data_IF_795192327222
#
_entry.id   IF_795192327222
#
_cell.length_a   1.000
_cell.length_b   1.000
_cell.length_c   1.000
_cell.angle_alpha   90.00
_cell.angle_beta   90.00
_cell.angle_gamma   90.00
#
_symmetry.space_group_name_H-M   'P 1'
#
loop_
_entity.id
_entity.type
_entity.pdbx_description
1 polymer ?
#
# COMPACT_ATOMS: atom_id res chain seq x y z
N UNK A 1 -15.65 8.55 -7.82
CA UNK A 1 -14.55 9.53 -6.80
C UNK A 1 -13.31 8.75 -7.38
N UNK A 2 -12.15 9.29 -7.27
CA UNK A 2 -10.66 9.21 -7.73
C UNK A 2 -9.99 7.95 -6.05
N UNK A 3 -9.61 7.01 -6.56
CA UNK A 3 -8.71 6.44 -5.67
C UNK A 3 -7.40 7.03 -5.18
N UNK A 4 -6.93 7.29 -4.15
CA UNK A 4 -6.05 8.11 -3.60
C UNK A 4 -4.87 7.14 -2.69
N UNK A 5 -3.83 7.38 -2.67
CA UNK A 5 -2.65 6.56 -2.04
C UNK A 5 -2.80 7.23 -0.40
N UNK A 6 -2.87 6.85 0.58
CA UNK A 6 -2.51 7.36 1.70
C UNK A 6 -1.27 6.72 2.70
N UNK A 7 -0.50 6.14 1.48
CA UNK A 7 1.34 6.62 2.32
C UNK A 7 1.62 7.81 2.14
N UNK A 8 2.31 8.22 3.50
CA UNK A 8 3.11 9.08 3.61
C UNK A 8 3.93 9.58 1.97
N UNK A 9 3.72 10.74 1.98
CA UNK A 9 5.19 11.60 0.77
C UNK A 9 4.34 10.54 -0.81
N UNK A 10 3.34 10.34 -1.03
CA UNK A 10 2.53 9.74 -2.45
C UNK A 10 1.43 10.48 -2.76
N UNK A 11 1.83 10.70 -4.49
CA UNK A 11 0.58 11.41 -5.22
C UNK A 11 -0.02 10.37 -5.61
N UNK A 12 -0.12 9.14 -5.64
CA UNK A 12 -0.31 8.33 -6.93
C UNK A 12 -2.08 8.33 -6.57
N UNK A 13 -2.34 8.26 -7.71
CA UNK A 13 -3.97 8.24 -7.69
C UNK A 13 -4.59 7.33 -9.26
N UNK A 14 -5.70 7.08 -8.62
CA UNK A 14 -6.22 5.99 -9.72
C UNK A 14 -5.83 6.44 -11.51
N UNK A 15 -5.03 5.54 -12.02
CA UNK A 15 -4.39 6.11 -13.54
C UNK A 15 -3.16 6.50 -13.38
N UNK A 16 -2.80 6.47 -12.25
CA UNK A 16 -0.99 6.83 -12.22
C UNK A 16 -0.27 5.63 -12.72
N UNK A 17 0.76 6.01 -13.36
CA UNK A 17 1.67 5.31 -13.77
C UNK A 17 2.93 5.27 -13.08
N UNK A 18 2.88 3.70 -12.23
CA UNK A 18 4.04 3.24 -11.36
C UNK A 18 5.83 3.34 -12.19
N UNK A 19 6.63 3.18 -11.14
CA UNK A 19 7.57 2.68 -11.66
C UNK A 19 8.05 2.40 -13.00
N UNK A 20 7.49 1.15 -13.16
CA UNK A 20 7.63 0.19 -14.14
C UNK A 20 6.53 0.83 -15.80
N UNK A 21 6.37 1.95 -16.13
CA UNK A 21 5.22 2.60 -16.86
C UNK A 21 3.74 1.95 -16.94
N UNK A 22 3.40 1.67 -16.13
CA UNK A 22 2.15 0.56 -15.91
C UNK A 22 1.47 1.20 -14.70
N UNK A 23 -0.28 1.08 -15.25
CA UNK A 23 -1.05 1.92 -14.14
C UNK A 23 -1.31 0.85 -12.78
N UNK A 24 -1.02 2.06 -11.61
CA UNK A 24 -0.20 1.87 -10.32
C UNK A 24 -1.97 0.86 -10.03
N UNK A 25 -1.49 -0.31 -9.18
CA UNK A 25 -2.88 -0.68 -8.58
C UNK A 25 -2.60 -0.31 -7.22
N UNK A 26 -4.33 -0.51 -6.41
CA UNK A 26 -4.84 0.47 -4.94
C UNK A 26 -5.36 -1.11 -4.34
N UNK A 27 -4.55 -1.33 -2.86
CA UNK A 27 -5.33 -2.41 -2.33
C UNK A 27 -5.00 -1.46 -0.68
N UNK A 28 -6.99 -2.02 -0.58
CA UNK A 28 -6.79 -1.95 0.53
C UNK A 28 -5.93 -1.95 2.28
N UNK A 29 -6.63 -1.39 3.07
CA UNK A 29 -5.89 -2.07 4.68
C UNK A 29 -6.48 -2.90 4.95
N UNK A 30 -6.02 -4.03 5.67
CA UNK A 30 -6.99 -5.50 5.99
C UNK A 30 -6.92 -5.16 7.35
N UNK A 31 -8.76 -4.92 7.67
CA UNK A 31 -9.26 -4.00 8.46
C UNK A 31 -9.68 -5.23 9.41
N UNK A 32 -9.66 -6.32 8.94
CA UNK A 32 -9.76 -7.86 9.26
C UNK A 32 -8.98 -8.44 9.61
N UNK A 33 -7.61 -7.86 9.60
CA UNK A 33 -6.49 -8.74 10.25
C UNK A 33 -5.64 -7.73 11.36
N UNK A 34 -5.58 -7.57 12.42
CA UNK A 34 -4.95 -6.39 12.88
C UNK A 34 -3.60 -6.35 13.45
N UNK A 35 -3.19 -7.61 13.32
CA UNK A 35 -1.87 -8.00 13.20
C UNK A 35 -0.91 -7.21 11.96
N UNK A 36 -1.71 -7.86 10.54
CA UNK A 36 -1.01 -7.22 9.43
C UNK A 36 -1.21 -5.48 9.29
N UNK A 37 -2.14 -5.23 9.96
CA UNK A 37 -2.67 -3.97 10.01
C UNK A 37 -1.92 -2.98 10.73
N UNK A 38 -1.37 -3.77 12.23
CA UNK A 38 -0.24 -2.99 12.63
C UNK A 38 1.24 -2.90 12.10
N UNK A 39 1.23 -3.46 11.47
CA UNK A 39 2.63 -4.07 10.40
C UNK A 39 2.57 -2.97 9.72
N UNK A 40 1.25 -2.79 8.82
CA UNK A 40 1.46 -1.69 7.56
C UNK A 40 1.59 -0.46 7.94
N UNK A 41 0.89 -0.37 9.70
CA UNK A 41 0.89 1.27 10.19
C UNK A 41 2.08 1.42 10.82
N UNK A 42 2.81 0.69 11.20
CA UNK A 42 4.29 0.87 11.66
C UNK A 42 5.44 0.93 10.44
N UNK A 43 5.44 0.28 9.48
CA UNK A 43 5.75 0.52 8.05
C UNK A 43 5.98 1.86 7.78
N UNK A 44 4.46 2.75 7.77
CA UNK A 44 3.69 3.67 7.23
C UNK A 44 4.30 4.90 8.23
N UNK A 45 4.74 4.49 9.10
CA UNK A 45 5.42 5.45 10.49
C UNK A 45 4.25 6.42 11.15
N UNK A 46 3.11 5.64 10.98
CA UNK A 46 1.73 5.78 11.80
C UNK A 46 1.18 4.76 12.64
N UNK A 47 1.59 4.23 13.45
CA UNK A 47 0.96 3.20 14.58
C UNK A 47 -0.16 3.83 15.07
N UNK A 48 -0.12 5.02 15.51
CA UNK A 48 -1.12 5.78 16.27
C UNK A 48 -2.75 6.38 15.13
N UNK A 49 -2.22 5.98 14.13
CA UNK A 49 -3.76 6.11 12.68
C UNK A 49 -4.53 5.26 12.47
N UNK A 50 -5.56 4.64 12.47
CA UNK A 50 -6.69 4.07 12.14
C UNK A 50 -7.50 4.22 10.96
N UNK A 51 -6.82 3.68 9.73
CA UNK A 51 -7.61 3.54 8.39
C UNK A 51 -9.32 3.52 8.42
N UNK A 52 -9.73 3.86 7.12
CA UNK A 52 -10.88 3.47 6.83
C UNK A 52 -10.98 2.56 5.99
N UNK A 53 -12.11 1.93 5.72
CA UNK A 53 -12.49 0.97 4.54
C UNK A 53 -12.44 1.67 2.69
N UNK A 54 -12.17 3.21 3.19
CA UNK A 54 -12.37 3.43 1.88
C UNK A 54 -10.48 3.97 1.91
N UNK A 55 -9.83 4.05 2.45
CA UNK A 55 -8.50 4.09 2.40
C UNK A 55 -7.74 2.86 1.49
N UNK A 56 -6.38 3.21 0.72
CA UNK A 56 -5.85 2.34 0.24
C UNK A 56 -3.92 3.02 0.06
N UNK A 57 -3.58 1.90 -0.28
CA UNK A 57 -2.19 2.16 -0.28
C UNK A 57 -1.73 1.70 -2.28
N UNK A 58 -1.30 2.22 -3.11
CA UNK A 58 -0.63 2.32 -4.33
C UNK A 58 0.48 0.94 -4.40
N UNK A 59 0.41 0.26 -5.30
CA UNK A 59 1.34 -0.77 -5.90
C UNK A 59 2.97 -0.91 -5.20
N UNK A 60 3.44 0.77 -5.25
CA UNK A 60 4.67 1.34 -5.53
C UNK A 60 5.31 1.05 -4.14
N UNK A 61 4.10 0.78 -2.77
CA UNK A 61 4.68 0.74 -1.80
C UNK A 61 5.49 -1.11 -1.20
N UNK A 62 4.75 -2.20 -2.04
CA UNK A 62 5.10 -3.01 -1.58
C UNK A 62 6.11 -3.60 -2.83
N UNK A 63 7.00 -4.69 -2.38
CA UNK A 63 8.09 -5.71 -3.02
C UNK A 63 7.26 -6.14 -4.19
N UNK A 64 7.92 -6.92 -5.39
CA UNK A 64 7.49 -7.69 -6.32
C UNK A 64 6.79 -9.05 -5.35
N UNK A 65 7.86 -9.02 -4.90
CA UNK A 65 7.04 -10.12 -3.79
C UNK A 65 6.26 -10.74 -2.82
N UNK A 66 5.50 -9.80 -2.39
CA UNK A 66 4.49 -9.50 -1.74
C UNK A 66 3.31 -9.29 -2.91
N UNK A 67 3.29 -9.61 -4.36
CA UNK A 67 2.40 -10.08 -4.96
C UNK A 67 2.49 -11.37 -5.35
N UNK A 68 0.73 -12.20 -5.41
CA UNK A 68 0.98 -13.09 -6.03
C UNK A 68 -0.14 -13.23 -7.39
N UNK A 69 -0.46 -14.13 -8.26
CA UNK A 69 -1.34 -14.18 -9.17
C UNK A 69 -1.83 -15.09 -8.88
N UNK A 70 -3.51 -15.20 -8.92
CA UNK A 70 -4.59 -16.36 -8.70
C UNK A 70 -5.43 -15.82 -10.35
N UNK A 71 -6.04 -17.06 -11.00
CA UNK A 71 -7.03 -16.57 -11.81
C UNK A 71 -6.66 -15.52 -12.95
N UNK A 72 -5.09 -14.59 -12.99
CA UNK A 72 -5.17 -13.96 -13.97
C UNK A 72 -5.61 -12.40 -13.44
N UNK A 73 -5.77 -12.41 -11.76
CA UNK A 73 -5.86 -11.16 -11.08
C UNK A 73 -4.70 -11.28 -10.38
N UNK A 74 -3.95 -10.24 -9.93
CA UNK A 74 -3.23 -9.75 -8.92
C UNK A 74 -3.69 -9.52 -7.96
N UNK A 75 -2.97 -9.98 -6.59
CA UNK A 75 -3.69 -9.77 -4.93
C UNK A 75 -2.20 -9.74 -4.25
N UNK A 76 -2.43 -8.89 -2.95
CA UNK A 76 -1.64 -9.32 -2.02
C UNK A 76 -1.12 -10.42 -1.31
N UNK A 77 -0.54 -11.07 -1.43
CA UNK A 77 0.09 -12.47 -0.14
C UNK A 77 -0.39 -12.13 0.89
N UNK A 78 -1.17 -12.48 2.15
CA UNK A 78 -1.39 -12.98 3.25
C UNK A 78 -0.53 -12.04 4.01
N UNK A 79 0.94 -12.46 4.45
CA UNK A 79 2.03 -12.17 5.03
C UNK A 79 2.42 -10.94 4.36
N UNK A 80 1.94 -10.07 3.65
CA UNK A 80 3.11 -8.69 2.36
C UNK A 80 2.35 -7.82 3.30
N UNK A 81 3.20 -7.01 4.07
CA UNK A 81 3.62 -5.32 4.34
C UNK A 81 4.31 -4.54 3.62
N UNK A 82 3.57 -3.15 3.69
CA UNK A 82 4.21 -2.17 2.24
C UNK A 82 5.72 -1.95 3.30
N UNK A 83 6.66 -2.05 2.44
CA UNK A 83 7.84 -1.70 2.91
C UNK A 83 8.70 -0.55 2.19
N UNK A 84 8.13 0.11 1.04
CA UNK A 84 9.28 0.66 0.17
C UNK A 84 8.01 2.20 0.42
N UNK A 85 9.14 2.95 1.24
CA UNK A 85 8.84 4.47 1.80
C UNK A 85 9.73 5.12 1.38
N UNK A 86 9.91 6.39 0.88
CA UNK A 86 10.76 7.27 0.91
C UNK A 86 10.85 7.99 2.49
N UNK A 87 11.91 7.32 3.23
CA UNK A 87 11.66 8.05 4.24
C UNK A 87 12.66 9.61 4.26
N UNK A 88 11.75 10.13 4.77
CA UNK A 88 12.42 11.44 5.09
C UNK A 88 13.69 11.34 5.88
N UNK A 89 14.86 12.04 5.36
CA UNK A 89 15.80 11.85 6.59
C UNK A 89 15.71 12.49 7.72
N UNK A 90 16.37 11.53 8.70
CA UNK A 90 16.22 12.27 10.36
C UNK A 90 16.95 13.43 10.25
N UNK A 91 16.01 14.31 11.02
CA UNK A 91 16.36 15.50 11.26
C UNK A 91 17.77 15.48 12.47
#
# INVERSE_FOLDING_TARGET
>A
MPKYCRAPNCSNTAGSLGADNRPVSFYKFPLKDGPRLQAWLRHMGREHWVPSCHQHLCSEHFTPSCFQWRWGVRYLRPDAVPSIFSQAPPA
#
